data_IF_212364790626
#
_entry.id   IF_212364790626
#
_cell.length_a   1.000
_cell.length_b   1.000
_cell.length_c   1.000
_cell.angle_alpha   90.00
_cell.angle_beta   90.00
_cell.angle_gamma   90.00
#
_symmetry.space_group_name_H-M   'P 1'
#
loop_
_entity.id
_entity.type
_entity.pdbx_description
1 polymer ?
#
# COMPACT_ATOMS: atom_id res chain seq x y z
N UNK A 1 -0.43 -14.79 -10.02
CA UNK A 1 -0.19 -14.46 -9.16
C UNK A 1 -0.41 -14.98 -7.73
N UNK A 2 0.05 -14.71 -6.89
CA UNK A 2 -0.04 -15.51 -5.64
C UNK A 2 -1.65 -15.65 -5.33
N UNK A 3 -2.30 -17.24 -4.88
CA UNK A 3 -3.54 -17.13 -4.75
C UNK A 3 -4.30 -16.01 -3.95
N UNK A 4 -3.31 -15.55 -3.08
CA UNK A 4 -3.40 -14.67 -1.79
C UNK A 4 -3.85 -12.80 -2.44
N UNK A 5 -2.92 -12.59 -3.73
CA UNK A 5 -2.86 -11.15 -3.92
C UNK A 5 -4.23 -11.51 -4.71
N UNK A 6 -4.66 -12.35 -5.39
CA UNK A 6 -5.60 -12.55 -6.30
C UNK A 6 -6.97 -12.18 -5.55
N UNK A 7 -7.14 -12.75 -4.28
CA UNK A 7 -8.72 -12.58 -3.20
C UNK A 7 -8.04 -11.42 -2.71
N UNK A 8 -6.92 -10.69 -2.46
CA UNK A 8 -6.74 -9.12 -2.07
C UNK A 8 -7.42 -7.85 -3.20
N UNK A 9 -6.66 -8.58 -4.19
CA UNK A 9 -7.18 -7.68 -5.24
C UNK A 9 -8.57 -7.43 -5.93
N UNK A 10 -8.91 -8.66 -5.71
CA UNK A 10 -10.27 -8.39 -6.30
C UNK A 10 -11.41 -8.49 -5.02
N UNK A 11 -11.16 -8.13 -3.70
CA UNK A 11 -11.40 -7.73 -2.90
C UNK A 11 -11.59 -5.88 -2.65
N UNK A 12 -10.78 -5.58 -3.11
CA UNK A 12 -10.85 -4.09 -3.53
C UNK A 12 -11.08 -3.56 -4.43
N UNK A 13 -11.24 -4.26 -5.55
CA UNK A 13 -11.93 -4.31 -6.51
C UNK A 13 -13.35 -4.18 -6.31
N UNK A 14 -14.16 -4.73 -5.48
CA UNK A 14 -15.05 -4.91 -5.23
C UNK A 14 -15.33 -3.29 -4.00
N UNK A 15 -14.59 -2.78 -3.24
CA UNK A 15 -14.59 -2.18 -2.36
C UNK A 15 -13.79 -1.43 -2.03
N UNK A 16 -13.51 -0.30 -3.34
CA UNK A 16 -12.80 0.61 -3.63
C UNK A 16 -12.79 2.11 -2.19
N UNK A 17 -13.44 2.33 -1.41
CA UNK A 17 -13.02 3.12 -0.54
C UNK A 17 -12.36 2.84 0.23
N UNK A 18 -11.78 1.25 0.03
CA UNK A 18 -10.39 1.18 1.10
C UNK A 18 -9.17 0.80 0.26
N UNK A 19 -9.47 1.47 -0.58
CA UNK A 19 -7.50 1.55 -1.91
C UNK A 19 -6.94 2.52 -1.51
N UNK A 20 -7.65 3.70 -0.77
CA UNK A 20 -6.63 4.38 -0.16
C UNK A 20 -5.87 4.46 1.36
N UNK A 21 -6.83 3.40 1.93
CA UNK A 21 -6.19 3.08 3.41
C UNK A 21 -5.55 1.89 2.84
N UNK A 22 -5.67 0.87 1.95
CA UNK A 22 -4.43 0.15 1.58
C UNK A 22 -3.43 0.38 0.99
N UNK A 23 -3.23 1.51 0.40
CA UNK A 23 -1.95 2.25 -0.42
C UNK A 23 -1.08 2.60 1.22
N UNK A 24 -2.08 3.48 1.76
CA UNK A 24 -1.48 4.27 2.86
C UNK A 24 -0.54 3.08 3.91
N UNK A 25 -1.26 1.91 4.55
CA UNK A 25 -1.08 1.02 5.00
C UNK A 25 0.40 -0.27 4.41
N UNK A 26 0.09 -0.37 3.03
CA UNK A 26 1.39 -0.64 2.99
C UNK A 26 2.71 -0.10 2.78
N UNK A 27 2.23 0.97 2.06
CA UNK A 27 3.62 1.99 2.09
C UNK A 27 4.07 2.23 3.21
N UNK A 28 3.07 2.68 4.80
CA UNK A 28 3.49 2.26 6.16
C UNK A 28 4.63 1.03 6.04
N UNK A 29 3.93 -0.21 6.05
CA UNK A 29 4.64 -1.24 6.31
C UNK A 29 5.90 -1.39 6.04
N UNK A 30 5.89 -1.41 4.43
CA UNK A 30 7.05 -1.19 3.81
C UNK A 30 8.21 -0.38 4.47
N UNK A 31 7.82 0.61 4.55
CA UNK A 31 8.89 1.37 5.59
C UNK A 31 9.56 0.97 6.64
N UNK A 32 8.41 0.26 7.14
CA UNK A 32 8.98 -0.42 8.58
C UNK A 32 10.43 -1.34 8.49
N UNK A 33 11.59 -0.92 9.10
CA UNK A 33 12.64 -1.60 8.90
C UNK A 33 12.36 -3.04 8.93
N UNK A 34 11.66 -3.87 10.30
CA UNK A 34 11.16 -5.49 10.50
C UNK A 34 10.67 -5.62 10.04
N UNK A 35 9.39 -4.57 9.51
CA UNK A 35 8.06 -5.43 8.40
C UNK A 35 8.57 -5.44 6.79
N UNK A 36 8.72 -4.79 6.53
CA UNK A 36 9.23 -4.47 5.23
C UNK A 36 10.39 -5.44 4.50
N UNK A 37 11.34 -6.20 6.10
CA UNK A 37 12.28 -7.12 5.26
C UNK A 37 11.28 -8.45 5.50
N UNK A 38 10.17 -8.74 5.82
CA UNK A 38 9.34 -10.26 5.98
C UNK A 38 8.86 -9.96 4.85
N UNK A 39 7.82 -8.81 4.67
CA UNK A 39 6.83 -8.71 3.54
C UNK A 39 7.65 -7.81 2.59
N UNK A 40 7.34 -8.43 0.79
CA UNK A 40 7.99 -7.94 -0.12
C UNK A 40 6.89 -6.63 -0.22
N UNK A 41 6.34 -5.59 0.49
CA UNK A 41 5.21 -4.76 0.10
C UNK A 41 5.39 -3.82 -1.49
N UNK A 42 6.40 -4.11 -2.17
CA UNK A 42 6.56 -3.28 -3.59
C UNK A 42 5.73 -4.07 -4.28
N UNK A 43 5.61 -5.28 -4.47
CA UNK A 43 4.36 -6.47 -4.99
C UNK A 43 3.14 -5.99 -4.67
N UNK A 44 2.67 -6.25 -3.78
CA UNK A 44 1.58 -5.20 -3.31
C UNK A 44 1.10 -3.68 -3.55
N UNK A 45 2.45 -3.24 -3.93
CA UNK A 45 2.21 -1.43 -3.89
C UNK A 45 1.66 -1.31 -5.89
N UNK A 46 2.44 -2.51 -6.26
CA UNK A 46 2.43 -2.74 -7.67
C UNK A 46 1.33 -3.29 -8.46
N UNK A 47 0.38 -3.58 -7.67
CA UNK A 47 -0.68 -4.25 -7.88
C UNK A 47 -1.89 -3.20 -7.52
N UNK A 48 -1.87 -2.99 -6.01
CA UNK A 48 -2.89 -1.82 -5.99
C UNK A 48 -2.49 -0.54 -6.56
N UNK A 49 -1.79 0.02 -7.27
CA UNK A 49 -1.75 1.35 -8.06
C UNK A 49 -1.50 0.71 -9.56
N UNK A 50 -1.67 -0.29 -9.79
CA UNK A 50 -2.40 -0.95 -11.39
C UNK A 50 -4.28 -0.61 -10.82
N UNK A 51 -4.59 -1.09 -9.48
CA UNK A 51 -5.73 -0.78 -9.36
C UNK A 51 -6.56 0.71 -9.49
N UNK A 52 -5.60 1.20 -8.92
CA UNK A 52 -5.90 2.91 -8.63
C UNK A 52 -5.94 3.30 -10.24
N UNK A 53 -5.05 2.94 -11.31
CA UNK A 53 -5.03 3.44 -12.00
C UNK A 53 -6.20 3.01 -13.48
N UNK A 54 -6.91 2.34 -12.68
CA UNK A 54 -8.14 1.92 -13.66
C UNK A 54 -9.03 3.34 -12.97
N UNK A 55 -9.39 3.81 -12.74
CA UNK A 55 -9.89 5.07 -12.21
C UNK A 55 -10.77 4.84 -11.01
N UNK A 56 -10.22 3.97 -10.19
CA UNK A 56 -10.11 3.72 -8.73
C UNK A 56 -9.73 5.11 -7.97
N UNK A 57 -9.01 5.58 -8.09
CA UNK A 57 -8.25 6.98 -7.18
C UNK A 57 -7.74 7.57 -8.48
N UNK A 58 -7.54 9.31 -7.91
CA UNK A 58 -6.64 9.82 -8.90
C UNK A 58 -4.99 9.31 -8.61
N UNK A 59 -4.25 10.06 -9.04
CA UNK A 59 -2.73 9.80 -9.15
C UNK A 59 -2.21 10.62 -8.28
N UNK A 60 -2.58 12.22 -8.10
CA UNK A 60 -2.44 12.86 -7.09
C UNK A 60 -2.61 11.94 -5.82
N UNK A 61 -4.10 12.03 -5.57
CA UNK A 61 -4.27 11.08 -4.69
C UNK A 61 -3.52 9.96 -3.78
N UNK A 62 -3.44 9.09 -5.05
CA UNK A 62 -2.33 7.73 -4.49
C UNK A 62 -1.27 8.15 -4.26
N UNK A 63 -0.54 9.32 -5.03
CA UNK A 63 1.32 9.53 -4.27
C UNK A 63 1.36 10.16 -3.28
N UNK A 64 -0.32 11.12 -2.79
CA UNK A 64 -0.09 11.55 -1.34
C UNK A 64 -0.36 10.90 -0.57
N UNK A 65 -1.50 10.00 -0.78
CA UNK A 65 -1.16 8.64 0.85
C UNK A 65 -0.15 7.76 0.62
N UNK A 66 0.84 7.51 -0.34
CA UNK A 66 1.55 6.87 -0.43
C UNK A 66 2.90 7.50 0.77
N UNK A 67 3.16 8.76 0.08
CA UNK A 67 4.08 9.18 0.78
C UNK A 67 3.76 9.77 2.28
N UNK A 68 2.58 9.79 2.88
CA UNK A 68 2.05 10.10 4.15
C UNK A 68 2.20 8.66 4.52
N UNK A 69 1.97 7.41 4.10
CA UNK A 69 2.42 6.26 4.50
C UNK A 69 3.24 6.64 4.57
N UNK A 70 4.22 6.27 3.70
CA UNK A 70 5.77 6.06 3.99
C UNK A 70 6.52 7.12 4.64
N UNK A 71 6.36 8.24 5.16
CA UNK A 71 6.78 9.31 5.96
C UNK A 71 6.54 8.70 7.39
N UNK A 72 5.23 8.65 7.75
CA UNK A 72 4.90 7.69 9.09
C UNK A 72 5.74 6.66 9.12
N UNK A 73 5.35 5.73 8.27
CA UNK A 73 6.57 4.55 8.78
C UNK A 73 7.90 4.56 9.15
N UNK A 74 8.30 5.59 7.98
CA UNK A 74 9.53 6.17 8.55
C UNK A 74 10.32 6.39 9.91
N UNK A 75 9.76 7.63 9.92
CA UNK A 75 9.22 8.49 11.46
C UNK A 75 8.86 7.15 12.39
N UNK A 76 7.93 6.18 12.44
CA UNK A 76 7.82 5.56 13.28
C UNK A 76 9.35 4.10 13.48
N UNK A 77 9.26 3.93 12.44
CA UNK A 77 10.34 3.04 12.43
C UNK A 77 11.67 3.62 13.20
N UNK A 78 11.89 4.85 12.79
CA UNK A 78 12.66 5.43 13.45
C UNK A 78 13.03 5.71 15.00
N UNK A 79 11.51 5.78 15.24
CA UNK A 79 11.47 5.68 16.51
C UNK A 79 11.61 4.61 17.89
N UNK A 80 11.23 3.75 16.80
CA UNK A 80 11.34 2.04 17.60
C UNK A 80 12.59 1.97 17.64
N UNK A 81 13.55 2.04 16.63
CA UNK A 81 14.96 1.79 16.30
C UNK A 81 14.95 0.78 14.99
#
# INVERSE_FOLDING_TARGET
MGPWLDSMTGWLTANPQWLGLAVFLVTFFECLAIIGFIIPGTILLFAIAVLAGNGAMSLGETLLLGLLGGLTGDVVSYVLG
#
